data_IF_813965532042
#
_entry.id   IF_813965532042
#
_cell.length_a   1.000
_cell.length_b   1.000
_cell.length_c   1.000
_cell.angle_alpha   90.00
_cell.angle_beta   90.00
_cell.angle_gamma   90.00
#
_symmetry.space_group_name_H-M   'P 1'
#
loop_
_entity.id
_entity.type
_entity.pdbx_description
1 polymer ?
#
# COMPACT_ATOMS: atom_id res chain seq x y z
N UNK A 1 -18.23 10.53 -8.38
CA UNK A 1 -18.32 9.54 -8.13
C UNK A 1 -18.06 8.33 -8.71
N UNK A 2 -16.94 8.43 -9.87
CA UNK A 2 -15.77 8.24 -10.11
C UNK A 2 -14.97 7.47 -8.81
N UNK A 3 -14.78 5.95 -9.62
CA UNK A 3 -14.29 4.81 -8.50
C UNK A 3 -14.86 4.88 -7.36
N UNK A 4 -15.99 5.56 -6.46
CA UNK A 4 -17.00 5.12 -5.58
C UNK A 4 -17.48 4.18 -5.47
N UNK A 5 -18.13 3.69 -6.79
CA UNK A 5 -18.87 2.39 -6.95
C UNK A 5 -18.17 1.49 -6.33
N UNK A 6 -17.14 0.73 -6.97
CA UNK A 6 -16.29 -0.68 -6.19
C UNK A 6 -16.27 -0.20 -4.60
N UNK A 7 -15.56 0.97 -4.27
CA UNK A 7 -15.66 1.43 -2.78
C UNK A 7 -16.83 0.79 -1.90
N UNK A 8 -18.06 1.12 -2.51
CA UNK A 8 -19.40 1.28 -1.75
C UNK A 8 -19.89 -0.42 -2.43
N UNK A 9 -19.49 -1.35 -3.57
CA UNK A 9 -20.12 -2.59 -3.74
C UNK A 9 -19.00 -3.68 -2.22
N UNK A 10 -17.96 -3.12 -2.01
CA UNK A 10 -16.96 -3.83 -1.01
C UNK A 10 -17.12 -3.34 0.10
N UNK A 11 -17.84 -2.23 0.96
CA UNK A 11 -18.35 -1.87 1.93
C UNK A 11 -19.56 -2.62 2.47
N UNK A 12 -20.60 -2.70 1.50
CA UNK A 12 -21.45 -3.14 1.65
C UNK A 12 -21.74 -4.82 1.09
N UNK A 13 -20.57 -5.64 0.93
CA UNK A 13 -20.68 -6.72 0.89
C UNK A 13 -21.46 -7.36 -0.62
N UNK A 14 -21.20 -6.29 -1.77
CA UNK A 14 -22.11 -6.48 -2.98
C UNK A 14 -23.47 -5.96 -2.80
N UNK A 15 -24.29 -6.06 -1.80
CA UNK A 15 -25.60 -6.21 -1.42
C UNK A 15 -25.94 -4.38 -1.45
N UNK A 16 -25.12 -3.63 -1.53
CA UNK A 16 -25.74 -1.93 -1.49
C UNK A 16 -25.77 -1.93 -3.17
N UNK A 17 -26.69 -1.00 -3.15
CA UNK A 17 -27.66 -0.63 -4.42
C UNK A 17 -27.64 1.08 -4.55
N UNK A 18 -26.62 1.50 -5.88
CA UNK A 18 -26.10 2.57 -5.93
C UNK A 18 -27.03 3.34 -7.30
N UNK A 19 -27.38 4.61 -6.78
CA UNK A 19 -28.34 4.91 -8.11
C UNK A 19 -27.95 6.18 -8.25
N UNK A 20 -27.66 6.76 -9.51
CA UNK A 20 -27.53 8.36 -9.89
C UNK A 20 -28.09 9.02 -10.75
N UNK A 21 -28.54 10.12 -11.13
CA UNK A 21 -29.12 10.53 -12.18
C UNK A 21 -28.52 11.87 -11.96
N UNK A 22 -28.65 12.62 -13.71
CA UNK A 22 -28.12 13.24 -14.09
C UNK A 22 -28.88 14.85 -13.67
N UNK A 23 -27.93 16.02 -12.77
CA UNK A 23 -28.65 17.23 -11.71
C UNK A 23 -28.26 18.18 -13.15
N UNK A 24 -27.62 18.74 -13.29
CA UNK A 24 -27.08 20.16 -13.63
C UNK A 24 -25.38 20.08 -14.31
N UNK A 25 -25.41 20.49 -15.29
CA UNK A 25 -23.81 21.35 -15.89
C UNK A 25 -23.07 22.27 -14.69
N UNK A 26 -22.03 22.14 -14.38
CA UNK A 26 -21.40 22.75 -13.38
C UNK A 26 -19.93 23.26 -14.08
N UNK A 27 -19.74 24.39 -13.87
CA UNK A 27 -17.68 24.66 -14.20
C UNK A 27 -16.99 23.56 -13.57
N UNK A 28 -15.98 23.51 -14.66
CA UNK A 28 -15.04 22.28 -14.64
C UNK A 28 -14.18 22.73 -12.78
N UNK A 29 -14.61 22.03 -11.87
CA UNK A 29 -13.63 22.33 -10.51
C UNK A 29 -12.06 21.41 -10.79
N UNK A 30 -11.25 22.94 -10.88
CA UNK A 30 -9.79 22.04 -11.14
C UNK A 30 -9.31 21.56 -10.17
N UNK A 31 -8.53 20.12 -10.16
CA UNK A 31 -8.53 19.07 -9.80
C UNK A 31 -8.32 17.78 -10.07
N UNK A 32 -7.60 17.16 -10.30
CA UNK A 32 -7.44 15.43 -10.22
C UNK A 32 -8.79 14.40 -9.57
N UNK A 33 -9.56 14.40 -10.60
CA UNK A 33 -10.49 13.30 -10.03
C UNK A 33 -10.56 12.01 -10.30
N UNK A 34 -10.70 11.13 -9.22
CA UNK A 34 -10.29 9.86 -8.89
C UNK A 34 -8.55 10.03 -8.34
N UNK A 35 -8.24 8.85 -8.18
CA UNK A 35 -6.96 8.48 -7.54
C UNK A 35 -7.25 8.23 -5.72
N UNK A 36 -6.07 7.35 -5.74
CA UNK A 36 -5.75 7.24 -4.23
C UNK A 36 -5.47 8.38 -3.55
N UNK A 37 -5.97 8.76 -2.62
CA UNK A 37 -5.78 9.94 -1.54
C UNK A 37 -4.33 9.74 -0.72
N UNK A 38 -4.00 8.45 -0.34
CA UNK A 38 -2.85 7.69 0.35
C UNK A 38 -2.05 7.26 -0.09
N UNK A 39 -0.89 7.59 0.40
CA UNK A 39 0.48 7.03 -0.56
C UNK A 39 0.37 5.61 -0.37
N UNK A 40 1.39 4.94 -0.89
CA UNK A 40 2.01 3.39 -0.53
C UNK A 40 3.19 3.58 0.27
N UNK A 41 2.86 2.48 1.39
CA UNK A 41 4.51 1.97 2.19
C UNK A 41 5.22 0.90 1.06
N UNK A 42 6.36 1.14 0.86
CA UNK A 42 7.36 0.50 -0.14
C UNK A 42 8.39 0.25 -0.11
N UNK A 43 8.19 -1.07 0.12
CA UNK A 43 10.04 -1.88 0.19
C UNK A 43 10.55 -1.43 0.02
N UNK A 44 12.01 -1.29 0.74
CA UNK A 44 13.27 -0.70 0.52
C UNK A 44 14.71 -2.12 -0.04
N UNK A 45 13.56 -3.43 0.67
CA UNK A 45 14.58 -4.22 0.66
C UNK A 45 13.78 -6.06 0.04
N UNK A 46 14.69 -6.30 -0.23
CA UNK A 46 14.34 -7.69 -0.89
C UNK A 46 14.63 -8.66 0.14
N UNK A 47 13.24 -9.89 0.20
CA UNK A 47 13.93 -10.86 1.61
C UNK A 47 12.06 -11.25 2.18
N UNK A 48 12.07 -12.25 2.90
CA UNK A 48 11.20 -12.09 4.20
C UNK A 48 10.51 -11.32 4.77
N UNK A 49 9.10 -10.77 4.68
CA UNK A 49 8.26 -9.91 5.76
C UNK A 49 8.55 -10.99 7.16
N UNK A 50 9.19 -9.86 7.84
CA UNK A 50 9.56 -10.16 9.21
C UNK A 50 8.11 -9.94 10.00
N UNK A 51 7.41 -10.94 11.45
CA UNK A 51 6.38 -10.14 12.37
C UNK A 51 7.10 -8.76 13.35
N UNK A 52 8.47 -8.71 13.28
CA UNK A 52 8.53 -7.88 13.99
C UNK A 52 8.67 -6.51 13.51
N UNK A 53 9.25 -6.02 11.80
CA UNK A 53 8.91 -5.11 11.28
C UNK A 53 7.62 -4.93 10.59
N UNK A 54 6.60 -5.95 10.39
CA UNK A 54 5.31 -5.20 10.59
C UNK A 54 4.86 -4.98 11.34
N UNK A 55 5.02 -5.19 12.66
CA UNK A 55 4.69 -4.56 14.60
C UNK A 55 5.15 -3.18 14.10
N UNK A 56 6.06 -2.47 13.61
CA UNK A 56 6.53 -1.34 13.47
C UNK A 56 6.41 -0.60 12.43
N UNK A 57 5.44 -1.35 11.37
CA UNK A 57 5.28 -0.29 10.54
C UNK A 57 3.72 -0.23 10.38
N UNK A 58 3.09 -1.14 11.04
CA UNK A 58 1.47 -0.94 11.21
C UNK A 58 0.78 0.50 11.64
N UNK A 59 1.64 0.81 12.79
CA UNK A 59 1.56 2.13 12.96
C UNK A 59 1.21 3.07 11.71
N UNK A 60 2.07 3.14 10.89
CA UNK A 60 1.86 3.83 9.71
C UNK A 60 1.19 3.93 8.67
N UNK A 61 0.34 2.48 9.26
CA UNK A 61 -0.45 2.34 7.99
C UNK A 61 -1.24 1.44 7.84
N UNK A 62 -2.32 0.64 6.69
CA UNK A 62 -2.32 -0.77 6.35
C UNK A 62 -1.52 -1.75 5.98
N UNK A 63 -1.20 -2.84 5.83
CA UNK A 63 -0.30 -3.69 5.63
C UNK A 63 -1.27 -4.92 4.28
N UNK A 64 -0.26 -4.97 3.73
CA UNK A 64 -1.17 -5.87 2.52
C UNK A 64 -0.84 -7.54 2.90
N UNK A 65 0.82 -7.50 3.54
CA UNK A 65 1.18 -8.96 3.53
C UNK A 65 1.43 -9.22 4.36
N UNK A 66 1.01 -10.98 4.89
CA UNK A 66 1.43 -11.75 5.81
C UNK A 66 2.74 -11.81 5.90
N UNK A 67 3.36 -12.70 7.18
CA UNK A 67 4.65 -12.22 7.88
C UNK A 67 5.16 -13.78 6.85
N UNK A 68 6.10 -13.50 6.36
CA UNK A 68 7.03 -14.75 5.61
C UNK A 68 6.98 -14.57 4.19
N UNK A 69 6.06 -13.87 3.87
CA UNK A 69 5.83 -13.32 1.91
C UNK A 69 6.77 -12.98 1.88
N UNK A 70 7.26 -13.25 0.41
CA UNK A 70 8.50 -12.75 -0.04
C UNK A 70 8.14 -11.64 -0.78
N UNK A 71 8.87 -10.65 -0.60
CA UNK A 71 8.90 -9.01 -0.92
C UNK A 71 10.19 -8.79 -1.48
N UNK A 72 10.58 -7.78 -2.54
CA UNK A 72 11.28 -7.22 -3.12
C UNK A 72 11.17 -5.86 -2.89
N UNK A 73 12.73 -4.86 -3.66
CA UNK A 73 12.51 -3.51 -3.54
C UNK A 73 11.80 -3.15 -4.60
N UNK A 74 10.88 -1.98 -4.07
CA UNK A 74 9.66 -1.02 -4.87
C UNK A 74 8.50 -2.07 -4.89
N UNK A 75 8.19 -3.09 -4.25
CA UNK A 75 7.26 -3.78 -3.59
C UNK A 75 6.29 -2.91 -2.81
N UNK A 76 4.93 -3.02 -3.58
CA UNK A 76 3.90 -2.40 -2.72
C UNK A 76 3.67 -3.35 -1.33
N UNK A 77 3.67 -2.66 -0.25
CA UNK A 77 3.67 -4.05 0.80
C UNK A 77 2.11 -3.24 1.54
N UNK A 78 1.65 -1.90 1.78
CA UNK A 78 0.53 -1.21 2.29
C UNK A 78 0.25 0.17 1.61
N UNK A 79 -0.85 0.77 2.78
CA UNK A 79 -1.08 1.61 2.27
C UNK A 79 -0.96 3.11 3.87
N UNK A 80 -0.34 3.78 3.40
CA UNK A 80 0.84 4.88 3.81
C UNK A 80 -0.57 5.00 4.71
N UNK A 81 -0.45 6.02 6.19
CA UNK A 81 -1.83 6.82 6.59
C UNK A 81 -1.91 7.82 6.26
N UNK A 82 -0.63 8.31 5.68
CA UNK A 82 -0.73 10.37 4.96
C UNK A 82 -0.34 9.81 3.26
N UNK A 83 -0.38 11.12 2.78
CA UNK A 83 -0.78 10.92 1.59
C UNK A 83 0.71 10.44 0.53
N UNK A 84 1.71 11.33 1.07
CA UNK A 84 3.17 10.12 0.84
C UNK A 84 3.87 9.10 0.50
N UNK A 85 4.33 8.63 -0.16
CA UNK A 85 4.39 6.83 -0.52
C UNK A 85 5.85 7.19 0.77
N UNK A 86 5.91 6.03 1.50
CA UNK A 86 6.68 5.86 2.51
C UNK A 86 7.44 4.42 2.19
N UNK A 87 8.98 4.84 1.96
CA UNK A 87 9.98 3.38 1.90
C UNK A 87 10.10 2.66 3.30
N UNK A 88 9.77 1.90 3.02
CA UNK A 88 10.31 0.99 4.50
C UNK A 88 10.81 -0.18 4.97
N UNK A 89 12.03 -0.64 5.47
CA UNK A 89 12.09 -2.05 5.80
C UNK A 89 11.66 -3.17 6.57
N UNK A 90 10.59 -3.78 5.65
CA UNK A 90 9.71 -5.00 6.03
C UNK A 90 10.65 -6.21 6.59
N UNK A 91 11.67 -6.86 5.73
CA UNK A 91 12.89 -7.66 5.73
C UNK A 91 13.37 -7.72 7.21
N UNK A 92 13.86 -6.73 8.00
CA UNK A 92 14.32 -6.48 9.39
C UNK A 92 14.04 -7.30 10.52
N UNK A 93 14.59 -8.30 10.67
CA UNK A 93 14.69 -9.15 11.76
C UNK A 93 15.26 -8.32 13.16
N UNK A 94 14.18 -8.59 14.11
CA UNK A 94 15.22 -8.48 15.89
C UNK A 94 16.16 -8.33 16.02
N UNK A 95 17.28 -8.24 16.27
CA UNK A 95 18.72 -8.39 16.83
C UNK A 95 18.51 -9.05 17.82
N UNK A 96 19.11 -10.40 18.08
CA UNK A 96 19.20 -11.08 19.17
C UNK A 96 19.95 -10.20 20.37
N UNK A 97 19.55 -9.37 21.47
CA UNK A 97 20.33 -8.93 22.34
C UNK A 97 20.59 -10.31 23.44
N UNK A 98 21.53 -10.23 23.58
CA UNK A 98 22.36 -11.30 24.25
C UNK A 98 21.89 -11.28 25.96
N UNK A 99 21.19 -10.07 26.46
CA UNK A 99 20.52 -9.62 27.64
C UNK A 99 19.24 -10.72 27.37
N UNK A 100 19.29 -11.84 28.83
CA UNK A 100 18.59 -12.25 29.44
C UNK A 100 17.51 -11.25 30.39
N UNK A 101 16.77 -10.86 29.76
CA UNK A 101 15.34 -9.91 30.47
C UNK A 101 14.20 -11.23 30.80
N UNK A 102 14.39 -11.17 31.96
CA UNK A 102 13.18 -12.53 32.43
C UNK A 102 11.93 -12.22 32.26
N UNK A 103 11.88 -11.08 31.07
CA UNK A 103 10.23 -10.64 30.81
C UNK A 103 9.73 -11.32 29.56
N UNK A 104 8.86 -12.59 29.65
CA UNK A 104 7.89 -12.74 29.40
C UNK A 104 8.18 -12.33 27.79
N UNK A 105 8.33 -13.12 27.00
CA UNK A 105 7.95 -13.16 25.27
C UNK A 105 6.51 -12.47 25.21
N UNK A 106 6.22 -10.77 25.10
CA UNK A 106 4.88 -11.03 24.62
C UNK A 106 4.98 -11.47 23.21
N UNK A 107 4.01 -12.27 23.45
CA UNK A 107 3.04 -12.83 22.28
C UNK A 107 2.73 -11.14 20.97
N UNK A 108 3.70 -11.22 20.05
CA UNK A 108 3.65 -9.94 18.96
C UNK A 108 2.63 -10.42 18.36
N UNK A 109 1.33 -9.66 18.80
CA UNK A 109 0.00 -9.23 18.25
C UNK A 109 -0.18 -8.72 17.09
N UNK A 110 -0.22 -8.55 16.05
CA UNK A 110 -0.10 -7.71 15.11
C UNK A 110 -1.76 -7.81 14.01
N UNK A 111 -1.96 -6.81 13.43
CA UNK A 111 -3.57 -6.21 12.90
C UNK A 111 -3.39 -7.63 12.12
N UNK A 112 -4.63 -8.64 11.22
CA UNK A 112 -4.59 -8.63 10.48
C UNK A 112 -4.33 -8.18 8.72
N UNK A 113 -3.30 -8.51 8.17
CA UNK A 113 -3.37 -7.99 6.63
C UNK A 113 -4.48 -7.62 6.01
N UNK A 114 -4.66 -6.49 5.39
CA UNK A 114 -5.65 -6.44 4.24
C UNK A 114 -5.16 -6.95 3.33
N UNK A 115 -5.50 -8.08 2.77
CA UNK A 115 -5.69 -8.93 1.09
C UNK A 115 -5.84 -8.23 0.27
N UNK A 116 -5.79 -7.84 -0.82
CA UNK A 116 -6.50 -7.00 -1.33
C UNK A 116 -6.72 -7.92 -2.89
N UNK A 117 -8.24 -7.44 -3.12
CA UNK A 117 -8.92 -8.49 -4.48
C UNK A 117 -8.25 -8.23 -5.96
N UNK A 118 -8.73 -8.25 -6.82
CA UNK A 118 -8.29 -7.99 -8.06
C UNK A 118 -8.82 -6.60 -8.89
N UNK A 119 -9.85 -6.17 -7.72
CA UNK A 119 -10.59 -4.85 -7.93
C UNK A 119 -10.27 -4.10 -7.41
N UNK A 120 -10.04 -4.49 -5.82
CA UNK A 120 -9.13 -3.63 -5.19
C UNK A 120 -7.81 -2.98 -5.31
N UNK A 121 -7.18 -3.86 -5.84
CA UNK A 121 -6.10 -3.58 -6.57
C UNK A 121 -5.75 -2.52 -7.64
N UNK A 122 -6.94 -2.86 -8.42
CA UNK A 122 -7.17 -1.69 -9.55
C UNK A 122 -7.17 -0.48 -9.40
N UNK A 123 -7.98 -0.53 -8.04
CA UNK A 123 -8.59 0.79 -7.80
C UNK A 123 -7.20 1.61 -6.90
N UNK A 124 -6.15 0.59 -6.44
CA UNK A 124 -5.23 1.49 -5.23
C UNK A 124 -4.08 2.04 -6.77
N UNK A 125 -4.14 1.36 -7.52
CA UNK A 125 -2.78 1.75 -8.02
C UNK A 125 -2.95 2.95 -8.62
N UNK A 126 -1.73 3.56 -8.71
CA UNK A 126 -1.53 5.15 -9.35
C UNK A 126 -0.48 4.84 -10.65
N UNK A 127 -0.28 5.80 -11.35
CA UNK A 127 -0.10 6.17 -12.36
C UNK A 127 1.58 5.65 -12.51
N UNK A 128 2.21 5.83 -11.73
CA UNK A 128 3.75 5.69 -11.22
C UNK A 128 3.73 3.88 -10.74
N UNK A 129 2.69 3.17 -10.96
CA UNK A 129 2.56 2.15 -10.62
C UNK A 129 2.03 0.56 -11.25
N UNK A 130 2.15 -0.10 -11.41
CA UNK A 130 2.16 -1.79 -11.67
C UNK A 130 1.63 -3.00 -10.79
N UNK A 131 0.92 -3.34 -11.50
CA UNK A 131 0.06 -4.97 -10.57
C UNK A 131 0.76 -5.52 -11.45
N UNK A 132 1.03 -6.81 -10.55
CA UNK A 132 1.26 -8.15 -11.69
C UNK A 132 0.71 -9.29 -10.66
N UNK A 133 -0.32 -10.07 -11.84
CA UNK A 133 -0.81 -10.98 -11.68
C UNK A 133 -0.18 -12.40 -12.13
N UNK A 134 -0.51 -13.59 -10.71
CA UNK A 134 0.35 -14.91 -11.65
C UNK A 134 -1.32 -15.42 -10.87
N UNK A 135 -0.76 -16.63 -11.51
CA UNK A 135 -1.70 -18.09 -10.50
C UNK A 135 -2.07 -17.68 -9.54
N UNK A 136 -1.15 -17.64 -8.54
CA UNK A 136 -1.06 -17.68 -7.02
C UNK A 136 -1.36 -16.72 -6.08
N UNK A 137 -0.40 -15.27 -7.03
CA UNK A 137 -0.91 -13.88 -6.40
C UNK A 137 -0.75 -12.83 -7.14
N UNK A 138 -1.52 -11.68 -6.20
CA UNK A 138 -1.66 -10.52 -6.72
C UNK A 138 -0.39 -9.74 -6.18
N UNK A 139 0.49 -8.77 -6.96
CA UNK A 139 1.45 -7.90 -6.30
C UNK A 139 1.37 -6.79 -7.07
N UNK A 140 1.33 -5.63 -5.74
CA UNK A 140 1.33 -4.18 -6.19
C UNK A 140 3.11 -3.76 -6.61
N UNK A 141 3.38 -2.72 -7.60
CA UNK A 141 4.95 -2.21 -7.35
C UNK A 141 5.11 -1.24 -8.31
N UNK A 142 6.03 -0.62 -7.74
CA UNK A 142 6.17 1.05 -8.21
C UNK A 142 6.94 0.72 -9.92
N UNK A 143 6.72 1.55 -10.82
CA UNK A 143 7.22 1.25 -11.89
C UNK A 143 8.75 1.48 -12.17
N UNK A 144 9.63 2.21 -10.86
CA UNK A 144 11.07 2.21 -10.69
C UNK A 144 11.15 1.46 -9.84
N UNK A 145 12.00 0.47 -9.40
CA UNK A 145 11.93 0.07 -8.14
C UNK A 145 12.94 0.23 -7.79
N UNK A 146 14.02 1.07 -8.14
CA UNK A 146 15.24 1.77 -6.80
C UNK A 146 14.87 2.96 -6.56
N UNK A 147 14.93 2.91 -4.81
CA UNK A 147 14.81 4.38 -4.38
C UNK A 147 15.18 5.43 -4.87
N UNK A 148 16.44 5.16 -5.26
CA UNK A 148 17.21 6.34 -5.57
C UNK A 148 17.10 6.96 -6.74
N UNK A 149 16.59 5.83 -7.72
CA UNK A 149 16.20 6.16 -9.79
C UNK A 149 14.87 7.48 -8.87
N UNK A 150 13.55 6.56 -8.51
CA UNK A 150 12.52 7.58 -7.96
C UNK A 150 12.41 8.69 -7.14
N UNK A 151 13.36 8.62 -6.74
CA UNK A 151 13.97 10.03 -5.94
C UNK A 151 14.63 10.92 -6.57
N UNK A 152 15.20 10.57 -7.93
CA UNK A 152 15.56 11.55 -9.20
C UNK A 152 14.75 12.01 -9.95
N UNK A 153 13.43 11.03 -10.44
CA UNK A 153 12.74 11.01 -11.30
C UNK A 153 11.60 11.71 -10.65
N UNK A 154 11.42 11.87 -9.53
CA UNK A 154 10.41 12.82 -8.74
C UNK A 154 10.78 13.84 -8.71
N UNK A 155 12.01 14.37 -8.47
CA UNK A 155 12.96 15.78 -8.68
C UNK A 155 13.07 16.30 -10.06
N UNK A 156 13.33 15.25 -11.06
CA UNK A 156 13.32 15.84 -12.44
C UNK A 156 11.71 16.00 -13.50
N UNK A 157 10.66 15.64 -12.53
CA UNK A 157 8.88 16.08 -12.53
C UNK A 157 8.80 16.81 -12.30
N UNK A 158 9.29 17.68 -10.96
CA UNK A 158 8.89 19.03 -10.50
C UNK A 158 9.73 20.16 -10.79
N UNK A 159 10.64 20.17 -11.52
CA UNK A 159 11.58 21.10 -12.31
C UNK A 159 11.20 20.69 -13.84
N UNK A 160 10.05 20.72 -14.00
CA UNK A 160 9.35 20.09 -15.61
C UNK A 160 8.00 21.09 -15.50
N UNK A 161 7.65 21.41 -14.44
CA UNK A 161 6.32 22.32 -14.31
C UNK A 161 7.02 23.44 -13.88
#
# INVERSE_FOLDING_TARGET
LIGYSTEFLSMTRGYGIMNHTFDQYLPLIPGEIGGRRRGALVSIDTGKATTYSIMSIEERGTIFVNPGTEVYEGMIIGENSRENDLTVNITKAKQMTNVRSATKDQTAVIKTPRILTLEESLEFLNDDEYMEVTPESIRLRKQILDKNQRAKAAKKKKSAE
#
